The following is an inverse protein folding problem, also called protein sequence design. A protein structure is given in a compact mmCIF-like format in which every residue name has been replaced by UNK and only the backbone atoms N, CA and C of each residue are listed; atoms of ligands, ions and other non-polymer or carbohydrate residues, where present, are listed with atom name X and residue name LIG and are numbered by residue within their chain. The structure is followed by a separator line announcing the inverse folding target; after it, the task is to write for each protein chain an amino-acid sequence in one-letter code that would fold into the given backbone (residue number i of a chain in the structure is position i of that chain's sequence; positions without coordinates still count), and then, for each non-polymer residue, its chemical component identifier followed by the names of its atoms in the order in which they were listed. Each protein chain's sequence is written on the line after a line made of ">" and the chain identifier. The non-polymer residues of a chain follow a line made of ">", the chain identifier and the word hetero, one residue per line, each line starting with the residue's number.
data_IF_180312098321
#
_entry.id   IF_180312098321
#
_cell.length_a   1.000
_cell.length_b   1.000
_cell.length_c   1.000
_cell.angle_alpha   90.00
_cell.angle_beta   90.00
_cell.angle_gamma   90.00
#
_symmetry.space_group_name_H-M   'P 1'
#
loop_
_entity.id
_entity.type
_entity.pdbx_description
1 polymer ?
#
# COMPACT_ATOMS: atom_id res chain seq x y z
N UNK A 1 2.41 -55.50 -3.62
CA UNK A 1 3.84 -55.31 -3.64
C UNK A 1 4.68 -54.33 -4.20
N UNK A 2 5.81 -53.77 -3.71
CA UNK A 2 6.38 -52.96 -3.95
C UNK A 2 6.34 -51.29 -3.39
N UNK A 3 7.22 -51.47 -2.09
CA UNK A 3 7.58 -50.63 -1.58
C UNK A 3 8.91 -49.44 -2.52
N UNK A 4 8.71 -48.28 -2.31
CA UNK A 4 9.91 -47.86 -2.92
C UNK A 4 10.01 -46.36 -1.36
N UNK A 5 11.07 -47.10 -1.10
CA UNK A 5 11.55 -45.68 0.55
C UNK A 5 12.65 -44.96 -0.34
N UNK A 6 12.31 -43.69 -0.50
CA UNK A 6 13.38 -42.24 -0.63
C UNK A 6 13.65 -41.82 0.50
N UNK A 7 15.29 -42.37 0.37
CA UNK A 7 16.41 -41.64 1.05
C UNK A 7 16.61 -39.80 1.65
N UNK A 8 16.82 -39.66 2.65
CA UNK A 8 17.15 -38.60 3.16
C UNK A 8 18.13 -38.17 2.45
N UNK A 9 18.27 -37.23 2.22
CA UNK A 9 19.99 -36.03 1.84
C UNK A 9 19.51 -34.98 2.38
N UNK A 10 20.24 -34.96 4.07
CA UNK A 10 20.15 -33.71 4.72
C UNK A 10 21.77 -33.00 4.13
N UNK A 11 21.76 -31.93 3.76
CA UNK A 11 22.83 -31.09 3.02
C UNK A 11 22.94 -29.86 3.80
N UNK A 12 23.91 -30.15 5.23
CA UNK A 12 23.82 -28.96 6.09
C UNK A 12 25.01 -28.05 5.30
N UNK A 13 24.98 -26.89 5.12
CA UNK A 13 25.92 -26.11 4.85
C UNK A 13 26.23 -25.04 5.98
N UNK A 14 26.49 -24.68 6.63
CA UNK A 14 27.35 -24.02 7.59
C UNK A 14 28.42 -22.83 7.33
N UNK A 15 27.89 -21.60 6.97
CA UNK A 15 28.95 -20.67 7.38
C UNK A 15 28.89 -19.54 7.92
N UNK A 16 29.78 -19.96 8.92
CA UNK A 16 29.63 -18.49 9.59
C UNK A 16 31.08 -17.56 9.45
N UNK A 17 30.67 -16.47 9.11
CA UNK A 17 32.15 -15.32 9.16
C UNK A 17 31.67 -14.35 9.79
N UNK A 18 32.68 -13.95 10.97
CA UNK A 18 32.59 -12.67 11.51
C UNK A 18 33.39 -11.69 11.45
N UNK A 19 32.73 -10.51 11.23
CA UNK A 19 33.44 -9.36 10.80
C UNK A 19 33.44 -8.59 11.86
N UNK A 20 34.70 -8.15 12.66
CA UNK A 20 35.24 -7.01 13.58
C UNK A 20 35.93 -5.92 12.81
N UNK A 21 35.21 -5.10 12.94
CA UNK A 21 36.63 -3.98 12.37
C UNK A 21 35.88 -2.56 13.40
N UNK A 22 36.56 -2.77 14.91
CA UNK A 22 36.63 -1.60 15.80
C UNK A 22 37.48 -0.41 14.20
N UNK A 23 37.08 0.59 15.07
CA UNK A 23 37.61 1.97 14.59
C UNK A 23 36.90 3.54 15.15
N UNK A 24 37.78 3.32 16.15
CA UNK A 24 37.90 4.36 17.69
C UNK A 24 38.82 5.74 16.78
N UNK A 25 38.29 7.13 16.57
CA UNK A 25 39.15 8.10 16.82
C UNK A 25 38.44 9.45 17.10
N UNK A 26 39.03 9.35 18.47
CA UNK A 26 38.81 10.53 19.29
C UNK A 26 39.58 11.56 19.18
N UNK A 27 39.31 13.22 19.18
CA UNK A 27 40.23 14.04 19.10
C UNK A 27 39.34 15.18 18.86
N UNK A 28 39.01 15.80 19.47
CA UNK A 28 39.32 16.64 20.83
C UNK A 28 39.89 18.38 20.29
N UNK A 29 39.35 19.35 20.66
CA UNK A 29 38.91 20.79 20.68
C UNK A 29 39.22 22.09 20.12
N UNK A 30 38.82 23.05 20.23
CA UNK A 30 39.08 24.27 20.15
C UNK A 30 38.93 24.94 18.80
N UNK A 31 38.29 26.14 18.77
CA UNK A 31 38.01 27.67 19.07
C UNK A 31 37.31 28.36 18.68
N UNK A 32 36.61 28.82 19.54
CA UNK A 32 35.97 30.28 19.43
C UNK A 32 37.15 31.21 19.16
N UNK A 33 36.98 32.77 18.42
CA UNK A 33 35.93 33.83 18.73
C UNK A 33 35.47 34.38 17.39
N UNK A 34 34.02 35.29 17.39
CA UNK A 34 33.90 36.29 17.51
C UNK A 34 34.05 37.33 16.20
N UNK A 35 33.27 38.28 16.07
CA UNK A 35 33.10 39.60 15.61
C UNK A 35 33.01 39.64 14.04
N UNK A 36 31.89 40.47 13.75
CA UNK A 36 31.28 41.90 14.16
C UNK A 36 31.53 42.40 12.52
N UNK A 37 30.23 42.82 12.24
CA UNK A 37 29.94 44.08 11.76
C UNK A 37 28.81 44.69 10.32
N UNK A 38 27.69 44.70 10.71
CA UNK A 38 26.66 46.15 11.09
C UNK A 38 27.55 46.45 9.40
N UNK A 39 26.12 47.25 9.13
CA UNK A 39 25.24 48.44 8.20
C UNK A 39 24.46 47.78 6.59
N UNK A 40 23.44 47.82 6.85
CA UNK A 40 22.57 49.10 6.21
C UNK A 40 22.69 49.53 4.95
N UNK A 41 21.66 49.66 4.52
CA UNK A 41 21.80 50.66 3.53
C UNK A 41 19.72 50.26 2.53
N UNK A 42 19.08 50.85 3.10
CA UNK A 42 17.53 51.20 1.98
C UNK A 42 17.99 50.71 1.01
N UNK A 43 17.04 50.13 -0.27
CA UNK A 43 16.13 51.00 -0.96
C UNK A 43 14.82 50.20 -1.31
N UNK A 44 13.74 51.07 -1.13
CA UNK A 44 12.25 50.89 -1.32
C UNK A 44 12.36 50.75 -3.17
N UNK A 45 11.39 49.74 -3.45
CA UNK A 45 10.85 49.89 -4.82
C UNK A 45 9.64 49.04 -4.76
N UNK A 46 8.36 49.42 -4.83
CA UNK A 46 7.21 49.55 -5.66
C UNK A 46 7.27 47.92 -6.04
N UNK A 47 6.51 47.14 -5.87
CA UNK A 47 6.08 46.18 -6.53
C UNK A 47 4.41 46.12 -6.98
N UNK A 48 4.11 46.53 -7.98
CA UNK A 48 2.72 46.43 -8.46
C UNK A 48 1.81 45.13 -8.17
N UNK A 49 0.77 45.16 -8.01
CA UNK A 49 -0.27 44.58 -7.53
C UNK A 49 -0.56 43.63 -8.93
N UNK A 50 -0.12 42.54 -8.73
CA UNK A 50 -0.76 41.59 -9.86
C UNK A 50 -1.55 40.67 -9.16
N UNK A 51 -2.48 40.91 -8.91
CA UNK A 51 -4.30 40.41 -9.10
C UNK A 51 -4.26 39.18 -9.65
N UNK A 52 -3.86 37.84 -9.54
CA UNK A 52 -3.69 37.15 -10.09
C UNK A 52 -5.26 36.49 -9.89
N UNK A 53 -5.89 36.64 -10.90
CA UNK A 53 -7.46 36.02 -11.20
C UNK A 53 -7.53 34.73 -10.77
N UNK A 54 -8.24 33.91 -9.92
CA UNK A 54 -8.39 32.99 -9.84
C UNK A 54 -8.72 31.85 -10.98
N UNK A 55 -7.88 31.05 -11.61
CA UNK A 55 -9.08 30.45 -12.75
C UNK A 55 -10.04 29.54 -12.08
N UNK A 56 -10.95 29.45 -12.71
CA UNK A 56 -12.41 29.07 -12.56
C UNK A 56 -11.71 27.27 -12.34
N UNK A 57 -12.40 26.85 -10.56
CA UNK A 57 -12.07 25.53 -10.50
C UNK A 57 -12.46 24.64 -11.92
N UNK A 58 -12.13 23.95 -12.43
CA UNK A 58 -12.86 22.71 -13.04
C UNK A 58 -13.84 22.01 -12.08
N UNK A 59 -14.54 22.39 -12.30
CA UNK A 59 -16.44 21.27 -11.79
C UNK A 59 -15.96 20.47 -12.88
N UNK A 60 -15.50 19.31 -12.50
CA UNK A 60 -14.96 17.36 -12.61
C UNK A 60 -17.34 17.40 -12.99
N UNK A 61 -17.86 17.69 -13.88
CA UNK A 61 -18.91 16.98 -14.34
C UNK A 61 -19.07 15.32 -13.40
N UNK A 62 -19.88 15.77 -12.41
CA UNK A 62 -19.98 14.18 -12.08
C UNK A 62 -20.90 13.55 -12.55
N UNK A 63 -20.79 13.24 -13.75
CA UNK A 63 -21.93 12.22 -14.55
C UNK A 63 -22.51 10.84 -13.84
N UNK A 64 -23.43 11.59 -13.30
CA UNK A 64 -24.34 10.23 -12.70
C UNK A 64 -24.08 8.94 -13.09
N UNK A 65 -23.26 8.39 -12.97
CA UNK A 65 -23.30 6.83 -13.97
C UNK A 65 -23.99 6.07 -12.96
N UNK A 66 -24.42 6.00 -11.64
CA UNK A 66 -24.56 5.16 -10.63
C UNK A 66 -23.98 4.36 -10.07
N UNK A 67 -22.57 4.52 -10.57
CA UNK A 67 -21.13 3.72 -10.30
C UNK A 67 -20.69 4.58 -8.65
N UNK A 68 -20.61 3.97 -7.79
CA UNK A 68 -19.98 4.23 -6.79
C UNK A 68 -18.39 4.54 -7.03
N UNK A 69 -17.84 5.71 -6.23
CA UNK A 69 -16.36 6.26 -6.51
C UNK A 69 -15.63 5.51 -5.78
N UNK A 70 -14.71 5.53 -5.74
CA UNK A 70 -13.74 4.31 -5.00
C UNK A 70 -13.45 5.45 -3.27
N UNK A 71 -14.15 6.28 -3.27
CA UNK A 71 -14.42 6.71 -1.72
C UNK A 71 -15.22 6.67 -0.85
N UNK A 72 -16.36 6.47 -1.96
CA UNK A 72 -17.78 5.92 -1.53
C UNK A 72 -18.15 4.12 -1.26
N UNK A 73 -17.18 3.19 -1.54
CA UNK A 73 -17.20 2.35 -1.26
C UNK A 73 -17.00 1.71 0.18
N UNK A 74 -18.04 1.10 0.54
CA UNK A 74 -17.94 0.56 2.10
C UNK A 74 -17.97 -0.78 2.73
N UNK A 75 -17.26 -0.93 3.86
CA UNK A 75 -16.62 -2.75 3.66
C UNK A 75 -18.04 -3.23 4.72
N UNK A 76 -18.96 -3.99 4.38
CA UNK A 76 -19.96 -4.57 5.24
C UNK A 76 -19.59 -5.72 5.66
N UNK A 77 -18.12 -6.58 5.94
CA UNK A 77 -17.97 -7.23 6.18
C UNK A 77 -16.27 -7.49 6.18
N UNK A 78 -15.91 -7.13 8.10
CA UNK A 78 -14.99 -7.72 7.99
C UNK A 78 -14.92 -8.82 9.19
N UNK A 79 -13.61 -9.52 10.01
CA UNK A 79 -13.76 -10.61 10.99
C UNK A 79 -13.91 -9.20 12.09
N UNK A 80 -14.80 -10.29 13.37
CA UNK A 80 -14.54 -9.77 14.73
C UNK A 80 -13.60 -9.26 15.03
N UNK A 81 -12.52 -9.86 15.20
CA UNK A 81 -11.17 -9.13 15.69
C UNK A 81 -10.51 -7.97 14.88
N UNK A 82 -10.63 -7.39 13.97
CA UNK A 82 -9.75 -7.02 12.73
C UNK A 82 -10.33 -5.24 12.93
N UNK A 83 -9.58 -4.38 12.87
CA UNK A 83 -9.70 -3.09 13.20
C UNK A 83 -8.99 -2.53 12.52
N UNK A 84 -9.78 -0.69 11.67
CA UNK A 84 -8.93 -0.12 10.91
C UNK A 84 -7.50 0.72 11.20
N UNK A 85 -6.28 -0.02 10.96
CA UNK A 85 -4.71 0.59 11.28
C UNK A 85 -4.66 1.37 10.65
N UNK A 86 -5.12 1.85 9.26
CA UNK A 86 -4.39 3.01 8.16
C UNK A 86 -5.45 3.27 7.02
N UNK A 87 -5.34 4.54 7.11
CA UNK A 87 -6.19 5.06 5.14
C UNK A 87 -5.09 5.82 4.83
N UNK A 88 -5.42 5.68 2.98
CA UNK A 88 -4.82 6.82 2.56
C UNK A 88 -5.41 6.75 1.47
N UNK A 89 -5.90 7.89 1.00
CA UNK A 89 -6.60 8.74 -0.07
C UNK A 89 -6.28 9.51 -1.25
N UNK A 90 -5.78 9.24 -2.04
CA UNK A 90 -5.51 9.74 -3.12
C UNK A 90 -6.43 10.01 -3.92
N UNK A 91 -5.70 10.82 -5.13
CA UNK A 91 -6.99 11.15 -6.29
C UNK A 91 -7.39 9.57 -6.96
N UNK A 92 -6.58 8.94 -7.07
CA UNK A 92 -6.79 7.76 -8.12
C UNK A 92 -6.99 6.34 -7.17
N UNK A 93 -6.30 6.08 -5.74
CA UNK A 93 -5.96 5.24 -5.41
C UNK A 93 -6.33 5.76 -3.73
N UNK A 94 -7.69 4.44 -3.59
CA UNK A 94 -7.96 4.19 -1.80
C UNK A 94 -7.39 3.19 -1.14
N UNK A 95 -6.33 3.46 -0.28
CA UNK A 95 -5.39 2.01 0.66
C UNK A 95 -5.87 2.23 1.86
N UNK A 96 -6.63 0.79 2.28
CA UNK A 96 -7.31 0.59 3.62
C UNK A 96 -6.39 -0.39 4.38
N UNK A 97 -6.06 -0.52 5.54
CA UNK A 97 -5.41 -1.61 6.29
C UNK A 97 -6.09 -1.84 7.52
N UNK A 98 -6.21 -3.16 7.93
CA UNK A 98 -6.95 -4.01 8.98
C UNK A 98 -5.62 -4.52 9.30
N UNK A 99 -6.27 -4.60 10.66
CA UNK A 99 -5.09 -5.78 11.46
C UNK A 99 -6.13 -6.11 12.71
N UNK A 100 -5.19 -7.28 13.28
CA UNK A 100 -6.02 -7.75 14.86
C UNK A 100 -5.27 -7.49 15.85
N UNK A 101 -5.77 -6.41 16.76
CA UNK A 101 -5.17 -6.09 17.61
C UNK A 101 -4.05 -6.96 18.36
N UNK A 102 -4.65 -8.34 18.69
CA UNK A 102 -3.96 -9.22 19.52
C UNK A 102 -3.01 -9.71 18.34
N UNK A 103 -3.54 -9.99 17.87
CA UNK A 103 -1.95 -10.87 16.68
C UNK A 103 -1.82 -10.06 15.46
N UNK A 104 -0.82 -9.12 15.76
CA UNK A 104 -0.32 -8.19 14.33
C UNK A 104 0.45 -9.42 13.15
N UNK A 105 0.12 -10.56 13.58
CA UNK A 105 0.67 -11.48 12.19
C UNK A 105 -0.80 -11.40 11.07
N UNK A 106 -1.93 -10.94 11.68
CA UNK A 106 -3.38 -10.71 11.12
C UNK A 106 -3.51 -8.99 10.55
N UNK A 107 -3.60 -9.43 8.87
CA UNK A 107 -3.57 -8.27 8.43
C UNK A 107 -4.52 -8.40 6.75
N UNK A 108 -5.41 -7.42 6.62
CA UNK A 108 -5.81 -7.26 5.69
C UNK A 108 -5.40 -5.92 4.72
N UNK A 109 -5.10 -5.83 3.49
CA UNK A 109 -5.02 -4.52 3.03
C UNK A 109 -5.71 -4.47 1.55
N UNK A 110 -6.51 -3.45 1.52
CA UNK A 110 -7.33 -3.36 0.28
C UNK A 110 -7.08 -2.21 -0.39
N UNK A 111 -6.37 -2.19 -1.64
CA UNK A 111 -6.39 -1.61 -2.58
C UNK A 111 -7.49 -1.27 -3.63
N UNK A 112 -8.00 0.63 -3.88
CA UNK A 112 -9.11 0.52 -4.80
C UNK A 112 -8.79 1.62 -5.77
N UNK A 113 -9.03 1.07 -6.81
CA UNK A 113 -8.11 2.46 -8.08
C UNK A 113 -9.50 2.35 -9.49
N UNK A 114 -9.75 3.83 -9.90
CA UNK A 114 -10.52 3.45 -10.81
C UNK A 114 -9.68 3.44 -12.43
N UNK A 115 -8.49 3.55 -11.74
CA UNK A 115 -6.93 4.03 -12.97
C UNK A 115 -6.56 2.79 -12.75
N UNK A 116 -6.73 1.88 -14.20
CA UNK A 116 -6.08 0.75 -14.51
C UNK A 116 -4.58 1.04 -14.78
N UNK A 117 -4.08 1.73 -15.37
CA UNK A 117 -2.56 2.34 -15.07
C UNK A 117 -1.83 2.09 -13.81
N UNK A 118 -1.97 2.65 -12.67
CA UNK A 118 -2.03 2.66 -11.42
C UNK A 118 -2.10 1.64 -10.86
N UNK A 119 -3.17 1.04 -11.08
CA UNK A 119 -3.03 -0.66 -10.35
C UNK A 119 -2.29 -1.52 -10.84
N UNK A 120 -2.19 -1.48 -12.34
CA UNK A 120 -1.37 -2.50 -12.83
C UNK A 120 0.56 -1.81 -12.29
N UNK A 121 1.12 -0.84 -12.19
CA UNK A 121 2.04 -0.91 -10.85
C UNK A 121 2.02 -1.04 -9.61
N UNK A 122 1.16 -1.43 -9.33
CA UNK A 122 0.92 -1.77 -7.90
C UNK A 122 0.80 -3.60 -8.08
N UNK A 123 0.04 -4.25 -8.70
CA UNK A 123 -0.36 -5.67 -8.40
C UNK A 123 0.31 -6.60 -10.03
N UNK A 124 0.51 -7.27 -10.21
CA UNK A 124 1.59 -8.06 -10.76
C UNK A 124 0.70 -9.85 -10.64
N UNK A 125 -0.26 -9.81 -11.47
CA UNK A 125 -0.69 -11.33 -11.38
C UNK A 125 -0.09 -12.09 -12.09
N UNK A 126 -0.33 -13.34 -11.30
CA UNK A 126 0.71 -14.55 -11.75
C UNK A 126 0.44 -15.13 -12.73
N UNK A 127 0.71 -15.82 -14.09
CA UNK A 127 -0.01 -16.40 -14.69
C UNK A 127 -0.30 -17.79 -14.35
N UNK A 128 -0.25 -18.43 -13.36
CA UNK A 128 -1.00 -19.44 -12.71
C UNK A 128 -2.34 -18.99 -11.83
N UNK A 129 -2.28 -17.63 -11.66
CA UNK A 129 -3.45 -17.42 -10.77
C UNK A 129 -4.82 -17.81 -10.82
N UNK A 130 -5.26 -18.53 -9.83
CA UNK A 130 -6.83 -18.79 -10.25
C UNK A 130 -7.95 -18.07 -10.62
N UNK A 131 -8.71 -18.05 -11.69
CA UNK A 131 -9.75 -17.59 -12.02
C UNK A 131 -11.38 -18.03 -10.68
N UNK A 132 -11.74 -16.87 -10.52
CA UNK A 132 -12.59 -16.58 -9.06
C UNK A 132 -13.40 -15.87 -10.49
N UNK A 133 -14.92 -16.10 -9.37
CA UNK A 133 -16.39 -15.34 -9.56
C UNK A 133 -16.37 -14.46 -8.04
N UNK A 134 -16.57 -13.12 -7.92
CA UNK A 134 -16.86 -12.30 -6.77
C UNK A 134 -18.37 -12.03 -6.96
N UNK A 135 -19.48 -12.57 -6.77
CA UNK A 135 -20.88 -11.75 -7.04
C UNK A 135 -21.07 -12.06 -8.32
N UNK A 136 -20.65 -10.64 -8.79
CA UNK A 136 -20.80 -10.87 -10.74
C UNK A 136 -19.84 -10.38 -11.01
N UNK A 137 -18.85 -9.94 -10.32
CA UNK A 137 -17.79 -9.68 -11.05
C UNK A 137 -16.74 -11.03 -11.30
N UNK A 138 -15.49 -11.04 -12.55
CA UNK A 138 -14.73 -11.63 -12.66
C UNK A 138 -13.52 -11.68 -11.66
N UNK A 139 -12.93 -12.17 -11.33
CA UNK A 139 -11.37 -11.81 -10.47
C UNK A 139 -10.40 -13.12 -10.80
N UNK A 140 -9.26 -13.30 -9.86
CA UNK A 140 -8.15 -13.74 -10.03
C UNK A 140 -7.59 -13.80 -8.42
N UNK A 141 -7.59 -15.02 -8.16
CA UNK A 141 -6.57 -15.53 -6.52
C UNK A 141 -5.77 -16.28 -6.97
N UNK A 142 -4.35 -15.62 -6.21
CA UNK A 142 -3.33 -16.88 -5.75
C UNK A 142 -3.01 -16.37 -4.60
N UNK A 143 -1.83 -17.21 -3.95
CA UNK A 143 -1.25 -17.10 -2.77
C UNK A 143 0.17 -17.53 -3.08
N UNK A 144 1.26 -16.83 -1.70
CA UNK A 144 2.03 -16.97 -1.61
C UNK A 144 2.50 -18.01 -0.53
N UNK A 145 2.11 -18.71 -0.14
CA UNK A 145 2.69 -19.05 0.95
C UNK A 145 2.28 -17.94 2.76
N UNK A 146 2.30 -17.15 2.21
CA UNK A 146 2.30 -16.13 3.38
C UNK A 146 0.76 -15.60 3.51
N UNK A 147 0.44 -14.71 1.84
CA UNK A 147 -0.81 -13.95 2.33
C UNK A 147 -1.57 -14.68 0.99
N UNK A 148 -3.20 -14.95 0.94
CA UNK A 148 -3.82 -14.60 0.03
C UNK A 148 -4.26 -13.62 -0.64
N UNK A 149 -4.12 -13.17 -1.82
CA UNK A 149 -4.14 -12.12 -2.88
C UNK A 149 -5.66 -12.55 -3.86
N UNK A 150 -6.61 -11.43 -4.16
CA UNK A 150 -7.57 -11.37 -4.89
C UNK A 150 -7.61 -10.08 -5.67
N UNK A 151 -7.84 -10.23 -7.14
CA UNK A 151 -7.86 -8.95 -7.54
C UNK A 151 -9.14 -9.14 -8.70
N UNK A 152 -10.12 -7.88 -8.65
CA UNK A 152 -11.38 -7.98 -9.08
C UNK A 152 -11.31 -6.95 -10.00
N UNK A 153 -12.31 -6.66 -11.29
CA UNK A 153 -12.54 -5.78 -11.63
C UNK A 153 -14.20 -5.44 -11.31
N UNK A 154 -14.36 -3.85 -10.75
CA UNK A 154 -16.09 -3.94 -10.28
C UNK A 154 -16.51 -2.38 -11.06
N UNK A 155 -17.15 -2.93 -12.60
CA UNK A 155 -17.42 -1.39 -13.01
C UNK A 155 -15.87 -1.06 -13.66
N UNK A 156 -16.19 0.10 -13.46
CA UNK A 156 -14.86 1.12 -13.34
C UNK A 156 -13.69 0.84 -12.24
N UNK A 157 -14.03 0.47 -10.99
CA UNK A 157 -13.14 0.36 -10.27
C UNK A 157 -12.30 -0.87 -10.31
N UNK A 158 -11.29 -0.97 -10.03
CA UNK A 158 -10.50 -2.43 -9.69
C UNK A 158 -9.80 -2.30 -8.15
N UNK A 159 -9.99 -3.89 -7.19
CA UNK A 159 -9.84 -4.19 -6.39
C UNK A 159 -8.88 -4.58 -5.98
N UNK A 160 -8.10 -4.41 -5.04
CA UNK A 160 -6.72 -5.57 -4.86
C UNK A 160 -6.85 -5.47 -3.41
N UNK A 161 -7.15 -6.87 -2.97
CA UNK A 161 -7.15 -7.22 -1.55
C UNK A 161 -5.47 -7.94 -1.29
N UNK A 162 -4.57 -7.92 -0.11
CA UNK A 162 -3.67 -8.90 0.49
C UNK A 162 -4.37 -9.14 2.26
N UNK A 163 -4.60 -10.47 1.89
CA UNK A 163 -4.87 -11.03 3.64
C UNK A 163 -4.18 -12.11 4.13
N UNK A 164 -4.15 -11.90 5.24
CA UNK A 164 -3.48 -13.14 6.18
C UNK A 164 -4.88 -14.35 6.28
N UNK A 165 -5.94 -13.57 6.07
CA UNK A 165 -7.16 -14.88 5.69
C UNK A 165 -7.10 -16.44 5.32
N UNK A 166 -7.37 -17.30 5.26
CA UNK A 166 -7.88 -17.91 4.06
C UNK A 166 -8.86 -17.78 3.09
N UNK A 167 -8.80 -18.23 1.98
CA UNK A 167 -9.32 -17.56 0.78
C UNK A 167 -10.78 -17.88 0.97
N UNK A 168 -11.49 -18.25 2.09
CA UNK A 168 -12.89 -18.08 1.97
C UNK A 168 -12.99 -16.43 3.31
N UNK A 169 -12.39 -16.74 4.12
CA UNK A 169 -11.92 -15.09 4.42
C UNK A 169 -11.94 -14.19 3.68
N UNK A 170 -10.83 -14.24 2.86
CA UNK A 170 -10.69 -13.44 1.77
C UNK A 170 -11.73 -12.94 0.57
N UNK A 171 -12.14 -14.29 0.24
CA UNK A 171 -13.31 -13.79 -0.39
C UNK A 171 -14.61 -12.87 0.24
N UNK A 172 -14.79 -13.38 1.06
CA UNK A 172 -16.12 -12.80 2.14
C UNK A 172 -15.50 -10.99 2.37
N UNK A 173 -14.74 -10.91 2.77
CA UNK A 173 -13.96 -9.46 2.58
C UNK A 173 -14.10 -8.74 1.38
N UNK A 174 -14.06 -9.21 0.17
CA UNK A 174 -14.08 -8.52 -1.17
C UNK A 174 -15.72 -8.07 -1.31
N UNK A 175 -16.29 -9.45 -1.50
CA UNK A 175 -17.98 -9.91 -1.56
C UNK A 175 -18.37 -8.39 -0.62
N UNK A 176 -18.14 -8.21 1.19
CA UNK A 176 -18.31 -7.03 1.90
C UNK A 176 -17.67 -5.23 1.13
N UNK A 177 -17.53 -5.23 -0.12
CA UNK A 177 -17.02 -3.78 -0.64
C UNK A 177 -17.66 -3.68 -1.55
N UNK A 178 -19.27 -2.92 -0.98
CA UNK A 178 -19.94 -2.90 -1.92
C UNK A 178 -20.25 -0.73 -1.63
#
# INVERSE_FOLDING_TARGET
>A
MKNKKYLSLALILALSAPLAACGNNANTAEEKPAQESAEEVTDAKENEDVAVEPEPANEIENKDSGEKGIYDLEFSYLPEDFVENFKDEKKDLRTVEYGAPENPAKKITVQISNNSERMAELVSVPEDAEDITIGENAGKFWDDGSFNYIFIKDGENEIYTRSTLEKEGSVKVVEGIN
#
